data_IF_960740494540
#
_entry.id   IF_960740494540
#
_cell.length_a   1.000
_cell.length_b   1.000
_cell.length_c   1.000
_cell.angle_alpha   90.00
_cell.angle_beta   90.00
_cell.angle_gamma   90.00
#
_symmetry.space_group_name_H-M   'P 1'
#
loop_
_entity.id
_entity.type
_entity.pdbx_description
1 polymer ?
#
# COMPACT_ATOMS: atom_id res chain seq x y z
N UNK A 1 -11.90 9.45 -36.19
CA UNK A 1 -11.40 11.48 -35.59
C UNK A 1 -9.95 11.24 -34.76
N UNK A 2 -9.34 11.39 -35.27
CA UNK A 2 -7.73 11.47 -34.01
C UNK A 2 -8.02 12.29 -32.69
N UNK A 3 -7.37 11.33 -32.15
CA UNK A 3 -7.68 11.44 -30.58
C UNK A 3 -7.05 12.55 -30.12
N UNK A 4 -7.23 13.73 -29.49
CA UNK A 4 -6.52 15.28 -29.10
C UNK A 4 -5.62 14.40 -28.36
N UNK A 5 -4.31 14.74 -27.73
CA UNK A 5 -3.58 14.47 -27.28
C UNK A 5 -3.63 15.23 -25.68
N UNK A 6 -4.01 16.50 -26.01
CA UNK A 6 -5.00 17.42 -24.85
C UNK A 6 -5.76 16.64 -24.31
N UNK A 7 -6.73 16.46 -24.99
CA UNK A 7 -8.13 15.68 -24.56
C UNK A 7 -7.67 14.09 -23.52
N UNK A 8 -6.81 13.27 -23.99
CA UNK A 8 -6.38 12.28 -23.20
C UNK A 8 -5.42 12.29 -21.84
N UNK A 9 -4.44 13.47 -22.28
CA UNK A 9 -3.89 13.78 -20.69
C UNK A 9 -4.85 14.01 -19.83
N UNK A 10 -6.06 14.93 -20.12
CA UNK A 10 -6.86 16.19 -19.14
C UNK A 10 -7.67 14.91 -18.62
N UNK A 11 -7.90 13.65 -19.87
CA UNK A 11 -8.82 12.60 -18.94
C UNK A 11 -8.12 11.51 -17.86
N UNK A 12 -6.85 11.57 -18.15
CA UNK A 12 -5.93 11.00 -17.56
C UNK A 12 -5.99 11.55 -16.02
N UNK A 13 -5.47 13.25 -15.98
CA UNK A 13 -5.25 13.90 -14.94
C UNK A 13 -6.77 13.69 -14.27
N UNK A 14 -8.01 14.00 -14.80
CA UNK A 14 -9.49 13.55 -14.43
C UNK A 14 -9.42 12.41 -13.22
N UNK A 15 -9.02 11.44 -13.79
CA UNK A 15 -9.40 9.68 -13.95
C UNK A 15 -8.50 9.55 -12.18
N UNK A 16 -7.19 10.21 -12.28
CA UNK A 16 -6.49 10.04 -11.02
C UNK A 16 -7.17 10.84 -9.72
N UNK A 17 -7.33 12.31 -9.98
CA UNK A 17 -7.79 13.45 -9.30
C UNK A 17 -9.22 12.75 -8.60
N UNK A 18 -9.82 11.99 -9.63
CA UNK A 18 -11.45 11.41 -9.02
C UNK A 18 -10.78 10.18 -8.14
N UNK A 19 -10.16 9.71 -8.25
CA UNK A 19 -9.38 8.22 -7.37
C UNK A 19 -9.00 8.81 -6.08
N UNK A 20 -7.95 9.74 -5.93
CA UNK A 20 -8.09 10.45 -4.61
C UNK A 20 -8.78 10.95 -3.59
N UNK A 21 -9.87 11.56 -4.77
CA UNK A 21 -11.11 12.52 -3.94
C UNK A 21 -11.89 11.13 -3.05
N UNK A 22 -11.77 10.04 -3.80
CA UNK A 22 -12.35 8.90 -3.36
C UNK A 22 -12.14 8.23 -2.32
N UNK A 23 -10.85 8.50 -1.95
CA UNK A 23 -10.22 7.71 -0.34
C UNK A 23 -10.58 8.14 0.17
N UNK A 24 -11.53 9.46 0.50
CA UNK A 24 -11.90 10.17 2.23
C UNK A 24 -12.62 9.38 2.41
N UNK A 25 -14.05 8.87 1.39
CA UNK A 25 -14.98 8.07 2.24
C UNK A 25 -14.60 6.75 2.45
N UNK A 26 -13.36 6.20 2.44
CA UNK A 26 -12.51 4.76 2.83
C UNK A 26 -11.92 5.49 4.81
N UNK A 27 -11.40 7.04 4.76
CA UNK A 27 -11.06 6.93 6.11
C UNK A 27 -12.10 6.89 7.13
N UNK A 28 -11.74 5.49 7.98
CA UNK A 28 -12.71 5.18 8.62
C UNK A 28 -12.07 4.94 9.84
N UNK A 29 -12.64 4.08 11.06
CA UNK A 29 -12.25 3.53 12.41
C UNK A 29 -10.05 2.82 12.12
N UNK A 30 -10.58 1.72 10.75
CA UNK A 30 -9.44 1.30 10.62
C UNK A 30 -7.99 2.20 10.28
N UNK A 31 -8.52 3.07 9.64
CA UNK A 31 -7.66 4.23 9.32
C UNK A 31 -6.70 4.68 10.72
N UNK A 32 -7.19 5.49 11.66
CA UNK A 32 -7.24 5.80 13.28
C UNK A 32 -5.95 4.58 13.70
N UNK A 33 -6.48 3.28 13.76
CA UNK A 33 -6.02 1.92 14.18
C UNK A 33 -4.67 1.76 13.83
N UNK A 34 -4.63 2.44 12.41
CA UNK A 34 -3.14 2.74 11.78
C UNK A 34 -2.34 3.55 12.04
N UNK A 35 -2.97 4.71 12.13
CA UNK A 35 -2.34 5.48 13.08
C UNK A 35 -1.45 5.61 14.31
N UNK A 36 -2.75 5.13 14.76
CA UNK A 36 -2.37 4.86 16.64
C UNK A 36 -1.37 3.23 16.46
N UNK A 37 -1.49 2.69 15.80
CA UNK A 37 -0.69 1.64 15.89
C UNK A 37 0.89 2.05 15.43
N UNK A 38 1.37 2.84 14.52
CA UNK A 38 2.43 3.59 13.95
C UNK A 38 2.98 4.35 14.99
N UNK A 39 1.83 5.37 15.83
CA UNK A 39 2.65 6.23 16.30
C UNK A 39 2.92 5.46 18.10
N UNK A 40 2.13 4.88 18.12
CA UNK A 40 2.31 4.55 19.71
C UNK A 40 3.17 3.02 19.48
N UNK A 41 3.90 2.78 18.61
CA UNK A 41 4.57 1.41 18.27
C UNK A 41 5.97 2.00 18.70
N UNK A 42 7.00 0.69 19.39
CA UNK A 42 8.06 0.86 20.20
C UNK A 42 8.95 0.43 19.09
N UNK A 43 8.47 0.03 17.49
CA UNK A 43 9.83 -0.47 17.10
C UNK A 43 9.48 0.41 15.43
N UNK A 44 9.95 0.29 14.19
CA UNK A 44 9.97 0.74 13.12
C UNK A 44 8.96 0.58 11.94
N UNK A 45 7.88 1.46 11.51
CA UNK A 45 7.45 0.43 10.30
C UNK A 45 8.16 0.26 9.04
N UNK A 46 7.87 -1.54 8.48
CA UNK A 46 8.37 -2.22 7.43
C UNK A 46 7.27 -1.81 6.86
N UNK A 47 7.60 -1.27 5.70
CA UNK A 47 6.45 -1.29 4.35
C UNK A 47 7.13 -2.10 3.24
N UNK A 48 6.68 -2.93 2.96
CA UNK A 48 6.53 -3.86 1.82
C UNK A 48 5.55 -3.61 1.04
N UNK A 49 6.41 -4.12 -0.07
CA UNK A 49 5.16 -4.29 -1.49
C UNK A 49 6.11 -5.15 -2.54
N UNK A 50 5.57 -5.26 -3.89
CA UNK A 50 6.34 -6.04 -5.10
C UNK A 50 6.12 -4.99 -6.35
N UNK A 51 6.55 -4.79 -7.47
CA UNK A 51 6.44 -4.33 -8.85
C UNK A 51 6.31 -2.47 -8.34
N UNK A 52 5.55 -1.65 -8.72
CA UNK A 52 4.90 -1.07 -8.88
C UNK A 52 4.64 -0.14 -7.35
N UNK A 53 4.02 -0.93 -6.24
CA UNK A 53 3.56 -1.12 -4.90
C UNK A 53 4.85 -0.85 -4.53
N UNK A 54 6.17 -1.74 -4.66
CA UNK A 54 7.31 -1.92 -4.20
C UNK A 54 7.69 -0.14 -4.20
N UNK A 55 7.72 0.70 -5.55
CA UNK A 55 8.19 2.05 -5.71
C UNK A 55 7.16 2.62 -4.81
N UNK A 56 5.89 2.77 -4.71
CA UNK A 56 5.27 3.29 -3.50
C UNK A 56 5.74 3.11 -2.26
N UNK A 57 6.02 2.03 -1.72
CA UNK A 57 6.55 1.61 -0.57
C UNK A 57 7.45 2.21 -0.33
N UNK A 58 8.68 2.45 -1.40
CA UNK A 58 10.29 3.43 -1.20
C UNK A 58 9.74 4.59 -0.64
N UNK A 59 8.87 5.18 -1.27
CA UNK A 59 8.15 6.36 -1.17
C UNK A 59 7.71 7.29 0.00
N UNK A 60 6.79 5.85 0.60
CA UNK A 60 6.11 6.57 2.07
C UNK A 60 6.99 6.34 2.83
N UNK A 61 8.30 4.93 3.04
CA UNK A 61 9.55 4.96 3.80
C UNK A 61 9.79 6.13 3.64
N UNK A 62 10.56 6.63 2.70
CA UNK A 62 11.23 8.39 2.77
C UNK A 62 10.20 9.63 3.61
N UNK A 63 8.96 9.00 3.67
CA UNK A 63 8.38 10.11 3.96
C UNK A 63 8.48 10.59 5.44
N UNK A 64 8.11 8.98 5.82
CA UNK A 64 8.01 8.67 7.60
C UNK A 64 9.56 8.77 7.83
N UNK A 65 10.53 8.69 7.05
CA UNK A 65 11.95 9.23 7.75
C UNK A 65 12.08 10.07 8.07
N UNK A 66 11.41 11.28 6.58
CA UNK A 66 11.70 12.61 7.03
C UNK A 66 10.76 13.38 8.10
N UNK A 67 9.79 12.44 8.52
CA UNK A 67 8.44 13.47 9.41
C UNK A 67 8.83 12.59 10.71
N UNK A 68 9.84 11.91 10.67
CA UNK A 68 10.31 11.37 12.12
C UNK A 68 9.72 9.95 12.90
N UNK A 69 9.35 9.57 11.97
CA UNK A 69 9.08 7.94 11.66
C UNK A 69 9.91 6.98 10.84
N UNK A 70 10.78 6.30 11.91
CA UNK A 70 11.82 5.45 11.41
C UNK A 70 10.82 3.89 10.99
N UNK A 71 11.30 4.11 9.59
CA UNK A 71 11.05 3.01 8.81
C UNK A 71 12.02 2.71 7.91
N UNK A 72 11.68 1.35 7.64
CA UNK A 72 12.54 0.43 6.59
C UNK A 72 11.45 -0.03 5.21
N UNK A 73 12.26 0.14 4.05
CA UNK A 73 11.70 -0.84 3.40
C UNK A 73 11.84 -2.67 3.21
N UNK A 74 10.94 -3.50 2.73
CA UNK A 74 11.36 -4.69 2.67
C UNK A 74 10.32 -4.68 1.31
N UNK A 75 11.07 -5.35 0.02
CA UNK A 75 10.91 -6.15 -1.18
C UNK A 75 9.97 -7.52 -0.87
N UNK A 76 8.60 -7.47 -1.38
CA UNK A 76 8.32 -8.77 -0.74
C UNK A 76 8.69 -9.75 -1.47
N UNK A 77 9.39 -9.91 -2.71
CA UNK A 77 10.19 -10.91 -3.26
C UNK A 77 10.97 -11.23 -2.28
N UNK A 78 12.03 -10.47 -1.84
CA UNK A 78 13.38 -10.70 -1.13
C UNK A 78 12.95 -11.06 0.06
N UNK A 79 12.10 -10.74 0.72
CA UNK A 79 11.70 -11.21 1.93
C UNK A 79 11.66 -12.44 2.04
N UNK A 80 10.85 -13.19 0.99
CA UNK A 80 10.88 -14.77 1.30
C UNK A 80 12.17 -15.63 0.91
N UNK A 81 13.39 -14.61 0.20
CA UNK A 81 14.88 -15.25 0.55
C UNK A 81 15.87 -14.89 1.77
N UNK A 82 14.84 -14.76 2.36
CA UNK A 82 15.41 -14.08 3.68
C UNK A 82 15.64 -12.37 4.49
N UNK A 83 15.46 -11.48 3.56
CA UNK A 83 14.87 -9.82 4.11
C UNK A 83 13.73 -9.89 5.10
N UNK A 84 12.93 -10.89 5.26
CA UNK A 84 12.11 -11.03 6.65
C UNK A 84 12.80 -10.98 7.67
N UNK A 85 14.75 -11.67 8.00
CA UNK A 85 14.96 -11.28 9.02
C UNK A 85 15.33 -10.01 9.23
N UNK A 86 15.10 -8.93 8.60
CA UNK A 86 15.25 -7.44 9.40
C UNK A 86 13.76 -6.94 10.09
N UNK A 87 13.04 -7.58 9.91
CA UNK A 87 11.56 -7.37 10.63
C UNK A 87 12.05 -7.87 12.35
N UNK A 88 11.92 -7.02 13.26
CA UNK A 88 11.94 -7.26 14.29
C UNK A 88 10.45 -6.80 15.23
N UNK A 89 10.62 -7.42 16.62
CA UNK A 89 9.17 -7.98 17.78
C UNK A 89 8.30 -6.79 17.71
N UNK A 90 8.57 -5.86 17.57
CA UNK A 90 7.88 -4.51 18.00
C UNK A 90 7.46 -3.55 16.59
N UNK A 91 8.16 -3.71 15.39
CA UNK A 91 7.53 -3.32 13.96
C UNK A 91 6.34 -3.38 13.71
N UNK A 92 5.95 -2.72 12.92
CA UNK A 92 4.62 -2.28 12.44
C UNK A 92 5.06 -2.75 11.17
N UNK A 93 4.14 -3.67 10.46
CA UNK A 93 4.28 -3.87 8.68
C UNK A 93 2.94 -3.42 8.24
N UNK A 94 3.44 -2.79 7.36
CA UNK A 94 3.01 -2.29 6.50
C UNK A 94 3.03 -2.79 4.78
N UNK A 95 1.78 -4.04 4.25
CA UNK A 95 2.04 -4.29 2.93
C UNK A 95 0.98 -3.96 1.92
N UNK A 96 1.70 -3.18 0.87
CA UNK A 96 0.96 -2.59 0.03
C UNK A 96 1.06 -3.63 -1.56
N UNK A 97 -0.64 -3.86 -1.94
CA UNK A 97 -0.98 -4.09 -2.45
C UNK A 97 -1.65 -4.27 -3.47
N UNK A 98 -2.50 -3.85 -4.92
CA UNK A 98 -3.64 -3.32 -5.23
C UNK A 98 -4.16 -4.80 -5.32
N UNK A 99 -3.76 -5.99 -5.98
CA UNK A 99 -4.60 -7.43 -5.85
C UNK A 99 -4.96 -8.07 -4.09
N UNK A 100 -3.67 -7.87 -3.60
CA UNK A 100 -3.86 -8.76 -1.98
C UNK A 100 -3.75 -10.06 -2.46
N UNK A 101 -3.30 -10.61 -3.51
CA UNK A 101 -3.32 -11.93 -4.07
C UNK A 101 -2.09 -12.51 -4.75
N UNK A 102 -0.68 -11.62 -5.03
CA UNK A 102 -0.01 -12.13 -5.62
C UNK A 102 0.58 -13.49 -4.99
N UNK A 103 1.20 -14.29 -5.38
CA UNK A 103 1.75 -15.24 -4.61
C UNK A 103 3.33 -15.03 -3.48
N UNK A 104 4.46 -13.95 -3.76
CA UNK A 104 4.83 -13.66 -2.85
C UNK A 104 4.30 -13.09 -1.63
N UNK A 105 2.99 -12.31 -1.63
CA UNK A 105 2.19 -11.71 -0.94
C UNK A 105 1.49 -13.08 0.53
N UNK A 106 1.11 -13.68 -0.76
CA UNK A 106 0.40 -15.20 0.17
C UNK A 106 1.51 -16.00 0.84
N UNK A 107 3.27 -15.77 0.33
CA UNK A 107 3.85 -16.68 1.18
C UNK A 107 4.24 -15.58 2.58
N UNK A 108 4.44 -14.68 2.00
CA UNK A 108 4.98 -13.27 3.09
C UNK A 108 4.18 -13.60 4.38
N UNK A 109 2.42 -13.22 4.12
CA UNK A 109 1.68 -12.89 5.46
C UNK A 109 1.65 -14.11 6.34
N UNK A 110 1.27 -15.27 6.21
CA UNK A 110 1.43 -16.26 7.51
C UNK A 110 3.01 -16.30 7.95
N UNK A 111 3.92 -15.47 7.56
CA UNK A 111 5.70 -15.84 7.78
C UNK A 111 5.45 -14.19 9.20
N UNK A 112 5.08 -13.50 8.63
CA UNK A 112 5.17 -11.91 9.47
C UNK A 112 3.87 -12.20 10.56
N UNK A 113 2.81 -13.13 10.72
CA UNK A 113 1.89 -13.36 11.44
C UNK A 113 2.26 -14.32 12.24
N UNK A 114 3.51 -14.98 12.20
CA UNK A 114 4.34 -16.09 12.85
C UNK A 114 4.82 -15.20 13.76
N UNK A 115 5.71 -14.11 13.81
CA UNK A 115 6.18 -13.07 14.12
C UNK A 115 5.58 -12.33 15.46
N UNK A 116 4.12 -12.28 15.24
CA UNK A 116 3.11 -11.62 15.95
C UNK A 116 3.13 -9.60 15.70
N UNK A 117 3.87 -9.41 14.66
CA UNK A 117 3.40 -8.36 14.64
C UNK A 117 2.41 -7.90 14.19
N UNK A 118 1.78 -6.12 14.53
CA UNK A 118 0.91 -5.70 13.50
C UNK A 118 0.93 -5.52 12.27
N UNK A 119 -0.34 -6.11 11.77
CA UNK A 119 -0.31 -6.62 10.17
C UNK A 119 -1.30 -5.93 10.14
N UNK A 120 -0.80 -4.42 8.82
CA UNK A 120 -1.80 -3.55 8.31
C UNK A 120 -2.28 -3.62 6.46
N UNK A 121 -3.04 -3.94 5.89
CA UNK A 121 -3.14 -4.37 4.66
C UNK A 121 -3.49 -3.19 3.80
N UNK A 122 -2.58 -2.26 3.20
CA UNK A 122 -2.98 -1.23 1.91
C UNK A 122 -3.56 -2.03 0.37
N UNK A 123 -4.81 -1.97 0.28
CA UNK A 123 -5.43 -2.86 -0.47
C UNK A 123 -6.06 -2.07 -1.16
N UNK A 124 -6.10 -2.43 -2.94
CA UNK A 124 -7.53 -2.24 -3.48
C UNK A 124 -8.40 -3.40 -3.86
N UNK A 125 -8.31 -4.12 -2.87
CA UNK A 125 -9.31 -5.54 -2.67
C UNK A 125 -9.51 -5.68 -1.39
N UNK A 126 -10.50 -5.45 -0.99
CA UNK A 126 -10.53 -5.40 0.65
C UNK A 126 -11.06 -7.15 1.42
N UNK A 127 -11.62 -7.54 0.28
CA UNK A 127 -11.80 -9.08 0.14
C UNK A 127 -11.10 -9.92 -0.11
N UNK A 128 -9.24 -9.64 -0.32
CA UNK A 128 -8.21 -10.00 -1.10
C UNK A 128 -7.78 -11.06 0.26
N UNK A 129 -7.14 -12.03 -0.28
CA UNK A 129 -6.14 -12.67 0.62
C UNK A 129 -5.51 -12.16 1.97
N UNK A 130 -4.76 -11.34 1.32
CA UNK A 130 -3.84 -10.19 2.22
C UNK A 130 -5.24 -9.30 3.10
N UNK A 131 -5.90 -9.10 2.71
CA UNK A 131 -7.15 -8.01 4.07
C UNK A 131 -7.58 -9.25 4.87
N UNK A 132 -8.04 -10.51 4.73
CA UNK A 132 -8.04 -11.44 5.38
C UNK A 132 -7.70 -11.60 6.42
N UNK A 133 -6.13 -11.41 6.14
CA UNK A 133 -5.09 -12.44 7.02
C UNK A 133 -4.89 -10.44 7.92
N UNK A 134 -5.28 -9.51 7.61
CA UNK A 134 -4.48 -8.54 8.08
C UNK A 134 -5.13 -7.90 9.40
N UNK A 135 -4.19 -7.40 10.52
CA UNK A 135 -4.92 -6.76 11.67
C UNK A 135 -5.82 -5.47 11.46
N UNK A 136 -5.84 -4.66 10.44
CA UNK A 136 -5.72 -3.62 9.81
C UNK A 136 -6.11 -3.46 7.99
N UNK A 137 -6.90 -2.38 8.09
CA UNK A 137 -7.36 -2.64 6.72
C UNK A 137 -7.63 -1.57 6.19
N UNK A 138 -6.43 -0.77 5.52
CA UNK A 138 -6.23 0.58 4.42
C UNK A 138 -6.48 0.28 3.12
N UNK A 139 -8.34 1.20 2.84
CA UNK A 139 -8.60 0.82 1.34
C UNK A 139 -8.09 1.61 1.00
N UNK A 140 -7.57 1.10 -0.60
CA UNK A 140 -7.50 2.05 -1.79
C UNK A 140 -8.15 1.24 -3.40
N UNK A 141 -8.94 0.99 -3.07
CA UNK A 141 -10.51 1.08 -4.20
C UNK A 141 -10.10 1.98 -5.00
N UNK A 142 -9.96 1.38 -6.57
CA UNK A 142 -10.29 2.41 -7.35
C UNK A 142 -11.20 2.47 -8.18
N UNK A 143 -12.25 2.60 -9.15
CA UNK A 143 -13.00 1.80 -9.93
C UNK A 143 -12.40 1.89 -11.60
N UNK A 144 -11.04 2.44 -11.79
CA UNK A 144 -10.47 2.18 -12.88
C UNK A 144 -8.91 2.49 -13.16
N UNK A 145 -8.03 1.77 -13.50
CA UNK A 145 -6.66 2.76 -13.63
C UNK A 145 -6.96 3.41 -14.96
N UNK A 146 -5.97 4.48 -15.23
CA UNK A 146 -6.11 5.74 -15.60
C UNK A 146 -5.70 5.68 -17.27
N UNK A 147 -4.72 4.43 -16.91
CA UNK A 147 -4.19 3.98 -18.19
C UNK A 147 -5.22 3.35 -19.48
N UNK A 148 -5.28 3.78 -20.85
CA UNK A 148 -6.57 3.68 -21.62
C UNK A 148 -6.71 2.24 -21.78
N UNK A 149 -5.81 1.47 -21.46
CA UNK A 149 -6.53 -0.09 -21.77
C UNK A 149 -6.49 -0.56 -20.13
N UNK A 150 -6.57 0.00 -18.87
CA UNK A 150 -6.57 -0.70 -17.59
C UNK A 150 -6.03 -1.49 -17.23
N UNK A 151 -4.58 -1.31 -18.03
CA UNK A 151 -3.51 -1.95 -17.36
C UNK A 151 -2.33 -2.07 -16.66
N UNK A 152 -1.78 -0.76 -17.12
CA UNK A 152 -0.47 -0.20 -15.75
C UNK A 152 -1.58 0.56 -15.30
N UNK A 153 -0.63 0.29 -13.59
CA UNK A 153 -1.09 0.84 -12.54
C UNK A 153 -0.51 2.01 -12.67
N UNK A 154 -2.10 3.10 -12.42
CA UNK A 154 -1.51 4.38 -12.33
C UNK A 154 -2.53 5.09 -11.53
N UNK A 155 -3.95 4.96 -11.63
CA UNK A 155 -5.03 5.48 -10.18
C UNK A 155 -4.57 4.92 -9.25
N UNK A 156 -4.76 3.28 -9.07
CA UNK A 156 -4.31 2.32 -7.92
C UNK A 156 -3.11 3.03 -7.36
N UNK A 157 -1.62 3.49 -8.16
CA UNK A 157 -0.61 3.70 -7.21
C UNK A 157 -0.88 4.83 -7.04
N UNK A 158 -1.44 5.41 -7.36
CA UNK A 158 -1.53 6.97 -7.03
C UNK A 158 -2.42 7.39 -5.69
N UNK A 159 -3.48 6.46 -5.56
CA UNK A 159 -4.47 5.54 -4.59
C UNK A 159 -3.71 5.56 -3.35
N UNK A 160 -2.73 4.51 -3.94
CA UNK A 160 -1.57 3.80 -2.60
C UNK A 160 -0.67 5.47 -1.90
N UNK A 161 -0.12 5.99 -2.70
CA UNK A 161 0.51 7.18 -2.70
C UNK A 161 0.06 7.72 -1.69
N UNK A 162 -1.08 8.31 -1.78
CA UNK A 162 -1.96 9.28 -1.03
C UNK A 162 -2.72 9.02 -0.21
N UNK A 163 -2.95 8.00 0.36
CA UNK A 163 -3.22 7.19 1.57
C UNK A 163 -2.29 7.25 2.37
N UNK A 164 -0.81 6.57 1.62
CA UNK A 164 0.05 6.58 2.73
C UNK A 164 0.75 8.14 3.07
N UNK A 165 0.70 8.97 2.55
CA UNK A 165 1.02 10.30 3.19
C UNK A 165 -0.14 10.73 3.50
N UNK A 166 -1.29 10.73 4.11
CA UNK A 166 -2.23 10.96 4.73
C UNK A 166 -2.43 10.33 6.21
#
# INVERSE_FOLDING_TARGET
MAVSIKQVALKTIALEANSVSGLASYINDDFEKAVTAIASGKGRVVVSGIGKSAVIAQKIVATFNSTGTPSIFMHAADAIHGDLGMVQQNDVVVIISKSGESPEIKVLVPLIKNFGNVLIAMVGNIESYLARNASIILNTTVTQEACPNNLAPTSSTTAQLVMGDA
#
